data_IF_229034643685
#
_entry.id   IF_229034643685
#
_cell.length_a   1.000
_cell.length_b   1.000
_cell.length_c   1.000
_cell.angle_alpha   90.00
_cell.angle_beta   90.00
_cell.angle_gamma   90.00
#
_symmetry.space_group_name_H-M   'P 1'
#
loop_
_entity.id
_entity.type
_entity.pdbx_description
1 polymer ?
#
# COMPACT_ATOMS: atom_id res chain seq x y z
N UNK A 1 -8.25 -9.48 -19.22
CA UNK A 1 -7.11 -9.15 -17.82
C UNK A 1 -7.19 -10.39 -16.60
N UNK A 2 -6.09 -10.94 -17.03
CA UNK A 2 -6.10 -11.99 -15.59
C UNK A 2 -5.90 -11.21 -14.30
N UNK A 3 -6.06 -11.53 -13.19
CA UNK A 3 -6.32 -11.09 -11.94
C UNK A 3 -4.85 -10.41 -11.56
N UNK A 4 -3.56 -11.42 -11.93
CA UNK A 4 -2.53 -10.73 -11.19
C UNK A 4 -1.98 -9.40 -11.88
N UNK A 5 -2.44 -9.27 -13.28
CA UNK A 5 -2.22 -8.01 -14.41
C UNK A 5 -3.43 -6.84 -13.64
N UNK A 6 -4.92 -7.17 -13.33
CA UNK A 6 -5.41 -6.42 -12.53
C UNK A 6 -4.97 -5.71 -11.34
N UNK A 7 -4.21 -7.08 -10.37
CA UNK A 7 -3.49 -6.54 -9.06
C UNK A 7 -2.23 -5.15 -9.58
N UNK A 8 -1.53 -5.60 -10.40
CA UNK A 8 -0.23 -4.81 -10.31
C UNK A 8 -0.56 -3.73 -11.27
N UNK A 9 -2.10 -3.38 -12.11
CA UNK A 9 -2.24 -2.54 -12.35
C UNK A 9 -2.96 -1.31 -11.43
N UNK A 10 -3.67 -1.92 -10.80
CA UNK A 10 -4.40 -1.00 -9.44
C UNK A 10 -3.17 -0.87 -8.68
N UNK A 11 -2.82 -1.16 -8.11
CA UNK A 11 -1.37 -1.20 -6.83
C UNK A 11 -0.74 -0.31 -7.21
N UNK A 12 -0.05 -0.28 -8.96
CA UNK A 12 0.94 0.21 -9.67
C UNK A 12 0.19 1.30 -9.81
N UNK A 13 -0.86 1.72 -10.20
CA UNK A 13 -1.62 3.26 -10.22
C UNK A 13 -1.54 3.80 -8.56
N UNK A 14 -2.17 2.78 -8.12
CA UNK A 14 -2.02 3.64 -6.61
C UNK A 14 -0.77 4.13 -5.87
N UNK A 15 0.66 3.16 -5.85
CA UNK A 15 1.77 3.65 -5.94
C UNK A 15 1.90 4.64 -6.54
N UNK A 16 1.94 5.37 -7.68
CA UNK A 16 2.36 6.42 -8.61
C UNK A 16 1.31 7.54 -8.46
N UNK A 17 -0.11 7.62 -8.82
CA UNK A 17 -0.77 8.39 -8.47
C UNK A 17 -0.73 9.44 -7.10
N UNK A 18 -0.90 8.42 -5.96
CA UNK A 18 -0.89 8.92 -4.48
C UNK A 18 0.36 10.13 -3.98
N UNK A 19 1.54 9.67 -4.59
CA UNK A 19 2.93 10.66 -4.49
C UNK A 19 2.59 11.75 -5.36
N UNK A 20 2.36 12.34 -6.20
CA UNK A 20 2.49 13.50 -6.82
C UNK A 20 1.06 14.77 -5.94
N UNK A 21 -0.16 13.74 -5.28
CA UNK A 21 -1.28 14.50 -4.62
C UNK A 21 -0.43 15.13 -2.90
N UNK A 22 0.58 14.23 -2.82
CA UNK A 22 1.19 14.29 -1.29
C UNK A 22 2.09 15.31 -1.45
N UNK A 23 2.91 15.80 -2.70
CA UNK A 23 3.59 16.92 -2.75
C UNK A 23 3.03 18.32 -3.35
N UNK A 24 1.90 18.23 -3.87
CA UNK A 24 1.26 18.88 -4.51
C UNK A 24 0.21 19.25 -3.27
N UNK A 25 0.15 18.85 -2.44
CA UNK A 25 -1.42 19.26 -1.48
C UNK A 25 -0.78 18.94 -0.40
N UNK A 26 0.43 19.29 0.48
CA UNK A 26 1.27 18.69 1.83
C UNK A 26 0.32 18.93 3.06
N UNK A 27 -0.28 20.38 3.06
CA UNK A 27 -1.24 20.66 4.17
C UNK A 27 -2.52 19.82 4.07
N UNK A 28 -3.44 19.92 3.02
CA UNK A 28 -4.21 19.29 2.72
C UNK A 28 -4.28 17.91 3.09
N UNK A 29 -2.97 17.10 2.75
CA UNK A 29 -2.64 15.76 2.38
C UNK A 29 -2.99 15.74 4.34
N UNK A 30 -1.89 16.07 4.89
CA UNK A 30 -1.16 16.20 6.20
C UNK A 30 -2.67 15.95 6.98
N UNK A 31 -3.28 17.03 6.85
CA UNK A 31 -4.92 17.32 8.03
C UNK A 31 -5.63 16.05 7.47
N UNK A 32 -5.76 15.36 6.22
CA UNK A 32 -6.39 14.05 6.09
C UNK A 32 -5.99 13.10 6.29
N UNK A 33 -4.75 12.39 6.39
CA UNK A 33 -4.15 11.72 7.01
C UNK A 33 -3.90 11.83 8.67
N UNK A 34 -3.50 12.99 8.97
CA UNK A 34 -3.33 13.03 10.70
C UNK A 34 -5.24 13.35 11.34
N UNK A 35 -5.86 13.57 10.17
CA UNK A 35 -7.41 14.10 11.30
C UNK A 35 -8.33 13.40 10.28
N UNK A 36 -8.12 12.59 9.63
CA UNK A 36 -9.46 11.36 9.10
C UNK A 36 -9.10 9.52 9.04
N UNK A 37 -7.47 9.93 8.56
CA UNK A 37 -7.34 8.53 8.52
C UNK A 37 -6.73 7.79 9.81
N UNK A 38 -5.99 8.73 10.13
CA UNK A 38 -5.34 7.91 11.17
C UNK A 38 -5.05 9.10 12.55
N UNK A 39 -6.31 9.07 13.06
CA UNK A 39 -6.86 10.02 14.32
C UNK A 39 -5.82 9.44 15.23
N UNK A 40 -5.87 10.11 16.73
CA UNK A 40 -5.24 9.99 17.58
C UNK A 40 -5.73 8.38 18.39
N UNK A 41 -6.89 8.09 18.51
CA UNK A 41 -7.54 7.15 18.73
C UNK A 41 -7.47 6.02 17.11
N UNK A 42 -7.31 4.76 17.57
CA UNK A 42 -7.36 3.70 16.67
C UNK A 42 -8.67 3.74 16.30
N UNK A 43 -9.03 4.55 14.80
CA UNK A 43 -10.56 4.16 14.41
C UNK A 43 -10.77 2.55 13.94
N UNK A 44 -12.19 2.46 13.79
CA UNK A 44 -12.67 1.41 14.09
C UNK A 44 -12.28 0.85 12.54
N UNK A 45 -12.86 1.74 11.36
CA UNK A 45 -12.75 1.23 9.56
C UNK A 45 -11.40 0.41 9.42
N UNK A 46 -10.26 0.59 10.51
CA UNK A 46 -8.82 -0.29 10.32
C UNK A 46 -9.62 -1.69 10.75
N UNK A 47 -10.05 -2.34 11.49
CA UNK A 47 -10.54 -3.06 11.50
C UNK A 47 -10.90 -4.21 10.26
N UNK A 48 -12.07 -3.48 9.59
CA UNK A 48 -12.40 -3.70 8.12
C UNK A 48 -11.67 -3.81 7.16
N UNK A 49 -10.39 -2.92 7.06
CA UNK A 49 -8.94 -2.85 6.14
C UNK A 49 -8.29 -3.95 6.06
N UNK A 50 -8.03 -3.95 7.79
CA UNK A 50 -7.69 -5.23 8.18
C UNK A 50 -7.54 -6.71 7.64
N UNK A 51 -9.14 -6.76 7.97
CA UNK A 51 -9.91 -8.07 7.31
C UNK A 51 -10.01 -8.14 5.50
N UNK A 52 -10.24 -7.30 5.06
CA UNK A 52 -10.42 -6.74 3.78
C UNK A 52 -8.83 -6.80 3.15
N UNK A 53 -7.73 -7.01 3.69
CA UNK A 53 -6.32 -7.14 3.70
C UNK A 53 -6.11 -8.45 3.53
N UNK A 54 -6.54 -8.96 4.76
CA UNK A 54 -6.20 -10.31 4.48
C UNK A 54 -7.01 -11.57 3.84
N UNK A 55 -8.57 -11.21 3.55
CA UNK A 55 -9.09 -11.64 2.43
C UNK A 55 -8.16 -11.48 0.94
N UNK A 56 -7.51 -10.65 0.37
CA UNK A 56 -7.19 -10.10 -0.67
C UNK A 56 -5.82 -11.07 -0.46
N UNK A 57 -4.83 -11.54 0.23
CA UNK A 57 -3.90 -12.17 0.19
C UNK A 57 -4.72 -13.47 0.76
N UNK A 58 -5.21 -14.17 0.85
CA UNK A 58 -5.41 -15.53 0.69
C UNK A 58 -6.24 -15.70 -0.44
N UNK A 59 -7.01 -14.86 -1.21
CA UNK A 59 -7.32 -15.07 -2.23
C UNK A 59 -6.32 -15.11 -3.39
N UNK A 60 -5.50 -14.00 -3.22
CA UNK A 60 -3.91 -13.97 -3.92
C UNK A 60 -3.45 -14.99 -4.03
N UNK A 61 -2.92 -16.02 -2.82
CA UNK A 61 -2.70 -17.16 -2.92
C UNK A 61 -3.14 -18.45 -3.21
N UNK A 62 -4.59 -17.97 -2.88
CA UNK A 62 -5.78 -19.47 -4.03
C UNK A 62 -5.05 -19.33 -5.22
N UNK A 63 -5.62 -17.86 -6.01
CA UNK A 63 -5.35 -17.87 -7.46
C UNK A 63 -3.89 -18.37 -7.82
N UNK A 64 -2.94 -18.19 -7.19
CA UNK A 64 -1.42 -18.69 -7.20
C UNK A 64 -1.33 -20.16 -7.55
N UNK A 65 -2.06 -21.04 -6.57
CA UNK A 65 -2.50 -21.87 -6.81
C UNK A 65 -3.42 -22.80 -7.26
N UNK A 66 -4.21 -22.21 -7.83
CA UNK A 66 -5.25 -23.01 -8.62
C UNK A 66 -5.18 -22.23 -10.32
N UNK A 67 -4.09 -21.55 -10.71
CA UNK A 67 -3.94 -20.95 -11.72
C UNK A 67 -2.57 -21.03 -12.24
N UNK A 68 -2.99 -21.75 -13.84
CA UNK A 68 -1.44 -21.77 -14.48
C UNK A 68 -0.64 -20.90 -14.83
N UNK A 69 -0.82 -19.33 -13.90
CA UNK A 69 -0.17 -17.98 -14.20
C UNK A 69 0.72 -18.20 -14.10
N UNK A 70 2.07 -18.36 -15.03
CA UNK A 70 3.54 -18.22 -14.83
C UNK A 70 4.11 -17.07 -14.15
N UNK A 71 5.01 -16.63 -12.86
CA UNK A 71 5.63 -16.19 -12.13
C UNK A 71 4.37 -15.00 -11.15
N UNK A 72 2.79 -15.75 -10.97
CA UNK A 72 2.34 -15.69 -10.33
C UNK A 72 2.22 -15.51 -8.84
N UNK A 73 3.94 -16.14 -8.56
CA UNK A 73 4.45 -15.88 -6.94
C UNK A 73 4.98 -14.66 -6.97
N UNK A 74 5.32 -14.03 -7.85
CA UNK A 74 6.09 -12.26 -7.54
C UNK A 74 4.72 -11.43 -7.13
N UNK A 75 3.73 -11.65 -7.16
CA UNK A 75 2.55 -10.95 -6.80
C UNK A 75 2.11 -11.76 -5.73
N UNK A 76 1.99 -13.03 -5.38
CA UNK A 76 1.30 -13.58 -3.73
C UNK A 76 2.47 -12.87 -2.61
N UNK A 77 3.96 -12.88 -3.31
CA UNK A 77 4.78 -12.34 -2.32
C UNK A 77 4.72 -10.65 -2.19
N UNK A 78 4.50 -10.09 -3.12
CA UNK A 78 4.73 -8.70 -3.01
C UNK A 78 3.07 -8.15 -2.23
N UNK A 79 2.00 -9.13 -2.21
CA UNK A 79 0.91 -8.92 -1.77
C UNK A 79 1.12 -9.32 -0.33
N UNK A 80 1.26 -10.16 0.02
CA UNK A 80 2.32 -10.44 1.26
C UNK A 80 2.91 -9.40 2.13
N UNK A 81 3.75 -8.87 1.37
CA UNK A 81 4.90 -8.10 2.16
C UNK A 81 3.77 -7.03 2.34
N UNK A 82 3.11 -6.20 1.41
CA UNK A 82 2.42 -4.84 2.23
C UNK A 82 1.17 -5.38 3.28
N UNK A 83 1.31 -6.72 3.59
CA UNK A 83 0.63 -6.64 5.02
C UNK A 83 0.89 -6.82 5.89
N UNK A 84 2.42 -5.82 6.03
CA UNK A 84 3.50 -5.78 7.29
C UNK A 84 3.25 -4.29 7.86
N UNK A 85 2.63 -3.42 6.55
CA UNK A 85 2.36 -1.59 7.04
C UNK A 85 0.59 -2.28 7.56
N UNK A 86 -0.18 -3.35 7.08
CA UNK A 86 -1.59 -3.76 7.68
C UNK A 86 -1.22 -4.28 9.18
N UNK A 87 -0.23 -4.79 9.25
CA UNK A 87 -0.33 -5.52 10.61
C UNK A 87 0.42 -4.64 11.93
N UNK A 88 1.21 -3.60 11.16
CA UNK A 88 1.55 -2.31 12.28
C UNK A 88 0.56 -1.75 12.59
N UNK A 89 -0.35 -0.99 11.41
CA UNK A 89 -1.38 0.06 11.82
C UNK A 89 -2.35 -1.32 12.54
N UNK A 90 -2.77 -1.99 12.93
CA UNK A 90 -3.69 -2.67 13.46
C UNK A 90 -2.61 -3.26 14.82
N UNK A 91 -2.03 -4.06 15.27
CA UNK A 91 -1.34 -3.99 16.39
C UNK A 91 -0.24 -3.17 17.17
N UNK A 92 0.15 -2.31 15.88
CA UNK A 92 0.81 -1.37 16.64
C UNK A 92 0.64 0.24 16.76
N UNK A 93 -0.58 0.54 16.61
CA UNK A 93 -1.08 1.86 15.86
C UNK A 93 -0.62 3.15 16.49
N UNK A 94 -0.37 3.03 18.12
CA UNK A 94 0.29 3.66 18.18
C UNK A 94 1.60 4.39 18.04
N UNK A 95 2.63 3.31 17.94
CA UNK A 95 4.30 3.63 17.05
C UNK A 95 3.78 3.70 16.02
N UNK A 96 2.99 3.69 14.95
CA UNK A 96 2.37 4.08 13.39
C UNK A 96 2.19 4.91 13.56
N UNK A 97 1.46 5.48 14.37
CA UNK A 97 0.81 6.87 14.04
C UNK A 97 1.92 8.31 14.41
N UNK A 98 2.70 7.84 15.49
CA UNK A 98 3.76 8.48 15.87
C UNK A 98 4.81 8.80 14.97
N UNK A 99 4.75 7.92 13.89
CA UNK A 99 5.78 7.48 12.58
C UNK A 99 5.03 8.25 11.98
N UNK A 100 4.15 8.36 11.32
CA UNK A 100 3.37 9.24 10.31
C UNK A 100 3.57 10.59 10.89
N UNK A 101 3.61 11.35 11.71
CA UNK A 101 3.09 12.02 12.59
C UNK A 101 4.85 12.77 12.36
N UNK A 102 5.58 11.89 12.50
CA UNK A 102 7.09 12.36 12.26
C UNK A 102 7.63 12.72 10.84
N UNK A 103 7.22 11.78 10.03
CA UNK A 103 7.46 11.51 8.30
C UNK A 103 6.43 12.85 7.47
N UNK A 104 5.46 12.90 8.06
CA UNK A 104 4.97 14.07 7.31
C UNK A 104 4.64 15.54 8.06
N UNK A 105 5.50 15.41 9.07
CA UNK A 105 5.41 17.37 9.80
C UNK A 105 7.02 17.17 10.48
N UNK A 106 7.84 16.23 11.01
CA UNK A 106 9.08 16.64 11.08
C UNK A 106 10.20 16.26 10.54
N UNK A 107 10.18 15.67 9.93
CA UNK A 107 10.80 14.50 8.67
C UNK A 107 10.55 14.58 7.39
N UNK A 108 10.27 15.37 6.65
CA UNK A 108 9.70 15.89 5.08
C UNK A 108 10.66 14.55 4.08
N UNK A 109 12.20 14.60 4.37
CA UNK A 109 13.27 13.94 3.52
C UNK A 109 12.87 12.40 3.52
N UNK A 110 12.54 11.80 4.44
CA UNK A 110 11.87 10.63 4.62
C UNK A 110 10.80 10.01 4.05
N UNK A 111 9.90 11.70 3.86
CA UNK A 111 8.60 11.42 3.28
C UNK A 111 8.51 10.99 1.22
N UNK A 112 10.15 11.90 1.29
CA UNK A 112 10.21 12.05 -0.38
C UNK A 112 11.14 10.24 -0.10
N UNK A 113 11.76 10.34 0.19
CA UNK A 113 12.57 9.15 -0.03
C UNK A 113 11.65 7.44 -0.31
N UNK A 114 10.24 7.78 0.85
CA UNK A 114 9.28 6.87 0.66
C UNK A 114 8.27 7.03 -0.52
N UNK A 115 8.15 8.22 -1.36
CA UNK A 115 7.59 8.39 -2.07
C UNK A 115 8.09 8.45 -3.30
N UNK A 116 9.49 8.24 -3.54
CA UNK A 116 10.08 7.47 -4.34
C UNK A 116 10.55 6.31 -4.66
N UNK A 117 10.50 6.02 -3.66
CA UNK A 117 10.91 3.84 -3.53
C UNK A 117 9.45 3.33 -4.08
N UNK A 118 8.31 4.52 -3.61
CA UNK A 118 6.83 3.28 -3.69
C UNK A 118 6.68 3.93 -5.07
N UNK A 119 6.86 5.16 -6.24
CA UNK A 119 6.97 4.94 -7.44
C UNK A 119 7.28 4.36 -8.28
N UNK A 120 8.68 4.13 -7.81
CA UNK A 120 10.14 2.98 -8.57
C UNK A 120 8.66 1.60 -8.53
N UNK A 121 8.71 1.10 -7.29
CA UNK A 121 8.27 -0.07 -7.08
C UNK A 121 6.49 -0.01 -8.21
N UNK A 122 5.56 1.36 -8.09
CA UNK A 122 4.59 1.21 -9.10
C UNK A 122 5.02 1.16 -10.12
N UNK A 123 6.36 1.65 -10.97
CA UNK A 123 6.37 1.19 -12.23
C UNK A 123 6.90 -0.08 -12.64
N UNK A 124 7.20 -0.74 -11.49
CA UNK A 124 8.18 -2.24 -11.76
C UNK A 124 6.59 -3.22 -11.92
N UNK A 125 5.53 -2.68 -10.77
CA UNK A 125 4.20 -3.54 -11.12
C UNK A 125 3.25 -2.75 -12.20
N UNK A 126 3.40 -1.90 -12.85
CA UNK A 126 2.66 -1.73 -13.99
C UNK A 126 3.60 -2.32 -15.16
N UNK A 127 5.18 -2.25 -15.16
CA UNK A 127 5.80 -3.50 -16.27
C UNK A 127 5.18 -4.44 -16.07
N UNK A 128 5.42 -4.81 -14.82
CA UNK A 128 5.22 -6.10 -14.78
C UNK A 128 3.92 -7.06 -15.26
N UNK A 129 2.55 -5.97 -15.16
CA UNK A 129 1.19 -5.89 -15.52
C UNK A 129 0.96 -5.97 -17.44
N UNK A 130 1.86 -5.48 -17.99
CA UNK A 130 2.44 -5.24 -19.50
C UNK A 130 2.64 -6.19 -20.04
N UNK A 131 4.60 -7.12 -19.01
CA UNK A 131 5.18 -7.78 -19.95
C UNK A 131 5.34 -9.31 -19.36
N UNK A 132 4.62 -9.35 -17.84
CA UNK A 132 4.92 -10.61 -17.58
C UNK A 132 3.20 -11.51 -17.34
N UNK A 133 2.41 -10.55 -17.04
CA UNK A 133 0.88 -11.18 -16.87
C UNK A 133 -0.28 -10.35 -17.92
#
# INVERSE_FOLDING_TARGET
MNYFKALCFIFGFLLILTRPLMHLAPKKWNEFELGKAYTEEKPKWLWIAGLASLIVISFTWYKHFTSEIPYSIIMAVFITLTSIKSSQLLFNYKNFRKWVYRVLIEDRQQLVIINIAATILGIILIALGFLVY
#
